data_IF_263642735256
#
_entry.id   IF_263642735256
#
_cell.length_a   1.000
_cell.length_b   1.000
_cell.length_c   1.000
_cell.angle_alpha   90.00
_cell.angle_beta   90.00
_cell.angle_gamma   90.00
#
_symmetry.space_group_name_H-M   'P 1'
#
loop_
_entity.id
_entity.type
_entity.pdbx_description
1 polymer ?
#
# COMPACT_ATOMS: atom_id res chain seq x y z
N UNK A 1 1.63 17.80 -27.18
CA UNK A 1 2.58 17.56 -25.90
C UNK A 1 2.99 16.16 -26.46
N UNK A 2 4.65 16.20 -26.52
CA UNK A 2 5.22 14.99 -26.01
C UNK A 2 5.65 14.70 -24.44
N UNK A 3 5.13 13.64 -24.03
CA UNK A 3 5.67 13.27 -22.88
C UNK A 3 6.89 12.10 -22.69
N UNK A 4 7.74 12.13 -21.79
CA UNK A 4 8.66 10.99 -21.91
C UNK A 4 8.76 9.76 -20.87
N UNK A 5 8.94 8.66 -21.61
CA UNK A 5 8.56 6.98 -20.99
C UNK A 5 10.00 6.50 -20.95
N UNK A 6 10.67 5.80 -20.12
CA UNK A 6 11.83 5.00 -20.24
C UNK A 6 11.24 3.53 -19.49
N UNK A 7 11.74 2.77 -19.96
CA UNK A 7 11.47 1.02 -19.28
C UNK A 7 12.79 0.36 -19.65
N UNK A 8 13.18 -0.05 -18.51
CA UNK A 8 14.38 -0.92 -18.05
C UNK A 8 14.53 -1.23 -16.72
N UNK A 9 15.15 -2.24 -16.52
CA UNK A 9 15.39 -2.74 -15.42
C UNK A 9 15.90 -1.73 -14.34
N UNK A 10 15.54 -1.51 -12.95
CA UNK A 10 15.24 -0.78 -12.11
C UNK A 10 17.42 -0.08 -12.13
N UNK A 11 18.11 -0.41 -11.94
CA UNK A 11 19.80 -0.26 -12.15
C UNK A 11 20.13 0.39 -13.56
N UNK A 12 19.40 -0.01 -14.67
CA UNK A 12 19.43 0.29 -15.65
C UNK A 12 18.84 2.28 -15.83
N UNK A 13 18.31 2.16 -14.84
CA UNK A 13 17.43 3.09 -15.07
C UNK A 13 18.25 4.24 -14.14
N UNK A 14 18.33 3.83 -12.97
CA UNK A 14 19.21 4.68 -12.23
C UNK A 14 21.01 5.16 -12.51
N UNK A 15 21.33 4.05 -13.26
CA UNK A 15 22.09 4.73 -14.18
C UNK A 15 22.05 5.28 -15.11
N UNK A 16 21.38 5.49 -15.57
CA UNK A 16 20.54 6.21 -16.98
C UNK A 16 20.42 7.59 -16.86
N UNK A 17 19.67 7.86 -15.48
CA UNK A 17 19.03 9.02 -14.60
C UNK A 17 20.64 9.86 -14.27
N UNK A 18 21.58 8.95 -13.58
CA UNK A 18 23.33 9.56 -13.04
C UNK A 18 23.30 9.68 -14.30
N UNK A 19 23.61 9.17 -15.46
CA UNK A 19 24.10 10.39 -16.70
C UNK A 19 23.47 10.78 -17.18
N UNK A 20 21.90 11.49 -17.12
CA UNK A 20 21.51 12.65 -17.87
C UNK A 20 20.64 11.78 -19.44
N UNK A 21 20.92 10.69 -18.99
CA UNK A 21 20.43 10.12 -20.54
C UNK A 21 18.57 10.36 -20.73
N UNK A 22 17.99 9.94 -19.44
CA UNK A 22 16.58 10.06 -19.26
C UNK A 22 16.40 11.50 -18.60
N UNK A 23 15.97 12.58 -19.64
CA UNK A 23 15.30 13.71 -19.21
C UNK A 23 14.24 13.79 -17.81
N UNK A 24 14.35 14.68 -16.90
CA UNK A 24 13.42 15.08 -16.33
C UNK A 24 12.09 14.88 -16.79
N UNK A 25 11.21 14.80 -15.89
CA UNK A 25 9.22 15.01 -16.58
C UNK A 25 9.06 13.58 -17.04
N UNK A 26 9.53 12.36 -17.03
CA UNK A 26 9.51 11.17 -17.54
C UNK A 26 9.09 10.03 -16.77
N UNK A 27 8.12 9.54 -17.25
CA UNK A 27 7.55 8.60 -16.75
C UNK A 27 8.50 7.07 -16.63
N UNK A 28 8.54 6.44 -15.59
CA UNK A 28 9.50 5.39 -15.55
C UNK A 28 9.28 4.23 -15.17
N UNK A 29 8.96 3.30 -15.96
CA UNK A 29 8.68 1.80 -15.45
C UNK A 29 10.01 1.06 -15.56
N UNK A 30 9.67 0.12 -13.83
CA UNK A 30 10.66 -0.81 -14.25
C UNK A 30 10.00 -1.79 -13.65
N UNK A 31 10.92 -3.19 -14.30
CA UNK A 31 10.26 -4.05 -14.14
C UNK A 31 11.39 -5.66 -14.16
N UNK A 32 12.02 -5.35 -12.51
CA UNK A 32 12.62 -5.77 -11.94
C UNK A 32 12.27 -7.34 -11.28
N UNK A 33 11.17 -7.86 -11.56
CA UNK A 33 10.32 -8.95 -10.55
C UNK A 33 9.39 -9.11 -11.83
N UNK A 34 9.28 -10.46 -11.94
CA UNK A 34 8.75 -11.27 -13.28
C UNK A 34 7.14 -10.84 -13.44
N UNK A 35 6.63 -10.24 -12.46
CA UNK A 35 5.37 -10.15 -11.81
C UNK A 35 4.81 -9.05 -11.51
N UNK A 36 5.67 -7.97 -10.97
CA UNK A 36 5.53 -6.51 -11.08
C UNK A 36 6.30 -5.65 -11.34
N UNK A 37 5.46 -5.02 -12.23
CA UNK A 37 5.89 -3.59 -13.01
C UNK A 37 5.93 -2.85 -11.82
N UNK A 38 7.01 -1.85 -11.66
CA UNK A 38 7.32 -0.83 -10.47
C UNK A 38 6.83 0.93 -11.70
N UNK A 39 6.15 1.83 -10.97
CA UNK A 39 6.25 3.01 -11.73
C UNK A 39 6.85 3.75 -10.75
N UNK A 40 7.33 4.78 -11.79
CA UNK A 40 7.87 5.70 -11.06
C UNK A 40 7.76 7.23 -11.83
N UNK A 41 7.93 8.38 -10.85
CA UNK A 41 7.78 9.87 -12.16
C UNK A 41 9.31 10.27 -11.87
N UNK A 42 9.64 10.38 -12.36
CA UNK A 42 10.90 11.59 -12.53
C UNK A 42 10.63 12.91 -12.23
N UNK A 43 10.70 13.17 -11.51
CA UNK A 43 9.94 15.10 -11.11
C UNK A 43 11.41 15.97 -11.99
N UNK A 44 10.16 17.40 -11.90
CA UNK A 44 11.23 18.45 -12.63
C UNK A 44 12.29 18.76 -11.26
N UNK A 45 12.41 18.42 -10.80
CA UNK A 45 13.16 18.47 -9.39
C UNK A 45 14.60 17.35 -9.66
N UNK A 46 14.33 16.50 -10.39
CA UNK A 46 15.63 15.49 -10.74
C UNK A 46 14.82 14.57 -9.54
N UNK A 47 14.26 14.18 -9.08
CA UNK A 47 14.06 13.11 -7.65
C UNK A 47 12.94 12.00 -8.46
N UNK A 48 13.17 10.78 -8.25
CA UNK A 48 12.78 10.03 -9.21
C UNK A 48 11.35 9.37 -7.56
N UNK A 49 10.56 9.43 -7.74
CA UNK A 49 9.26 9.31 -6.99
C UNK A 49 8.28 7.99 -7.75
N UNK A 50 8.19 6.88 -6.53
CA UNK A 50 7.41 5.93 -7.16
C UNK A 50 6.00 6.15 -7.10
N UNK A 51 5.45 5.93 -7.83
CA UNK A 51 3.97 5.90 -7.78
C UNK A 51 3.40 4.75 -7.23
N UNK A 52 3.23 4.82 -6.27
CA UNK A 52 2.68 3.70 -5.02
C UNK A 52 1.44 3.37 -5.15
N UNK A 53 1.22 2.52 -5.03
CA UNK A 53 -0.49 1.83 -4.92
C UNK A 53 -1.44 2.45 -4.24
N UNK A 54 -2.57 2.77 -4.88
CA UNK A 54 -3.52 4.08 -3.85
C UNK A 54 -4.14 2.79 -2.94
N UNK A 55 -3.57 3.50 -1.45
CA UNK A 55 -4.06 2.70 -0.50
C UNK A 55 -5.04 3.30 0.63
N UNK A 56 -5.59 4.54 -0.01
CA UNK A 56 -6.25 6.01 0.57
C UNK A 56 -7.44 6.08 0.59
N UNK A 57 -8.44 5.90 0.81
CA UNK A 57 -9.81 5.78 -0.26
C UNK A 57 -11.31 6.34 0.58
N UNK A 58 -11.58 7.38 -0.09
CA UNK A 58 -12.93 8.33 1.03
C UNK A 58 -13.69 7.49 1.79
N UNK A 59 -14.12 5.96 0.75
CA UNK A 59 -15.09 5.42 1.10
C UNK A 59 -14.64 4.12 1.10
N UNK A 60 -15.79 2.93 1.58
CA UNK A 60 -15.59 1.68 1.65
C UNK A 60 -15.82 1.05 0.02
N UNK A 61 -16.49 1.57 -0.80
CA UNK A 61 -17.33 1.25 -1.80
C UNK A 61 -16.29 1.59 -2.74
N UNK A 62 -15.71 2.95 -2.49
CA UNK A 62 -14.48 3.23 -3.47
C UNK A 62 -13.39 2.15 -3.85
N UNK A 63 -12.98 1.45 -2.19
CA UNK A 63 -12.00 0.84 -2.17
C UNK A 63 -11.83 -0.38 -2.92
N UNK A 64 -13.26 -0.71 -2.13
CA UNK A 64 -13.71 -2.10 -3.03
C UNK A 64 -13.60 -1.83 -4.59
N UNK A 65 -14.17 -1.14 -5.23
CA UNK A 65 -14.54 -0.72 -6.60
C UNK A 65 -13.23 -0.37 -7.51
N UNK A 66 -12.09 -0.16 -6.24
CA UNK A 66 -10.38 -0.11 -6.67
C UNK A 66 -9.60 -1.09 -7.18
N UNK A 67 -10.06 -1.84 -6.10
CA UNK A 67 -9.53 -3.21 -5.58
C UNK A 67 -9.76 -3.85 -6.66
N UNK A 68 -11.62 -4.06 -7.15
CA UNK A 68 -11.69 -5.13 -7.92
C UNK A 68 -11.03 -5.06 -9.11
N UNK A 69 -10.98 -3.30 -9.77
CA UNK A 69 -10.57 -2.86 -11.02
C UNK A 69 -9.41 -3.20 -11.55
N UNK A 70 -8.09 -3.14 -10.46
CA UNK A 70 -6.83 -2.89 -10.47
C UNK A 70 -6.24 -4.08 -10.10
N UNK A 71 -6.78 -4.97 -8.89
CA UNK A 71 -6.37 -6.45 -8.21
C UNK A 71 -5.31 -6.05 -7.47
N UNK A 72 -4.68 -7.80 -7.32
CA UNK A 72 -3.08 -7.62 -6.47
C UNK A 72 -3.53 -6.99 -4.65
N UNK A 73 -4.17 -6.59 -4.12
CA UNK A 73 -4.07 -5.63 -3.02
C UNK A 73 -3.67 -6.55 -1.90
N UNK A 74 -4.26 -7.95 -1.74
CA UNK A 74 -3.40 -9.08 -0.89
C UNK A 74 -2.46 -8.67 -0.03
N UNK A 75 -2.94 -8.74 1.51
CA UNK A 75 -1.49 -8.43 2.39
C UNK A 75 -0.92 -7.02 2.26
N UNK A 76 -1.97 -5.88 1.70
CA UNK A 76 -1.45 -4.29 1.52
C UNK A 76 -2.81 -4.16 2.91
N UNK A 77 -1.92 -2.81 3.97
CA UNK A 77 -2.77 -2.31 4.76
C UNK A 77 -3.71 -0.89 3.64
N UNK A 78 -4.91 -0.81 3.94
CA UNK A 78 -5.25 0.51 3.63
C UNK A 78 -6.28 1.19 4.39
N UNK A 79 -6.58 2.54 4.68
CA UNK A 79 -7.21 3.23 4.91
C UNK A 79 -8.00 3.98 4.11
N UNK A 80 -9.55 3.85 5.15
CA UNK A 80 -10.74 4.05 4.39
C UNK A 80 -11.34 5.10 5.66
N UNK A 81 -12.00 6.15 5.03
CA UNK A 81 -12.84 7.06 5.68
C UNK A 81 -13.93 6.38 5.89
N UNK A 82 -14.47 6.54 7.39
CA UNK A 82 -15.76 6.44 7.58
C UNK A 82 -16.61 7.38 7.48
N UNK A 83 -17.89 7.30 7.73
CA UNK A 83 -19.19 8.64 7.43
C UNK A 83 -18.73 9.91 8.74
N UNK A 84 -18.25 9.43 9.86
CA UNK A 84 -17.87 10.40 10.71
C UNK A 84 -16.42 11.21 10.44
N UNK A 85 -15.89 10.66 9.37
CA UNK A 85 -14.25 11.36 8.89
C UNK A 85 -13.31 10.95 9.41
N UNK A 86 -13.73 9.75 10.55
CA UNK A 86 -12.45 9.18 10.75
C UNK A 86 -11.37 8.24 10.05
N UNK A 87 -10.23 7.98 9.62
CA UNK A 87 -9.38 7.44 9.39
C UNK A 87 -9.42 5.96 9.66
N UNK A 88 -9.90 4.67 9.11
CA UNK A 88 -9.70 3.48 9.89
C UNK A 88 -8.44 2.64 8.74
N UNK A 89 -8.23 1.73 9.66
CA UNK A 89 -6.73 0.79 8.53
C UNK A 89 -7.85 -0.50 8.81
N UNK A 90 -6.96 -1.19 7.25
CA UNK A 90 -7.79 -2.46 7.22
C UNK A 90 -6.71 -3.04 6.32
N UNK A 91 -6.47 -4.45 6.99
CA UNK A 91 -5.83 -5.02 6.15
C UNK A 91 -6.85 -6.05 5.43
N UNK A 92 -6.05 -6.38 3.85
CA UNK A 92 -6.72 -6.92 2.96
C UNK A 92 -6.24 -8.28 2.53
N UNK A 93 -7.16 -9.15 2.60
CA UNK A 93 -7.06 -10.42 2.58
C UNK A 93 -6.84 -11.19 1.51
N UNK A 94 -6.64 -12.37 1.22
CA UNK A 94 -6.87 -13.06 0.02
C UNK A 94 -7.87 -12.97 -1.06
N UNK A 95 -8.53 -13.14 -0.69
CA UNK A 95 -10.30 -12.74 -1.60
C UNK A 95 -10.69 -10.94 -1.46
N UNK A 96 -9.66 -10.05 -1.28
CA UNK A 96 -10.04 -8.57 -1.03
C UNK A 96 -10.96 -8.52 0.10
N UNK A 97 -11.08 -9.78 1.28
CA UNK A 97 -11.27 -9.07 2.55
C UNK A 97 -10.98 -8.07 3.52
N UNK A 98 -11.82 -7.03 3.71
CA UNK A 98 -11.42 -6.06 4.32
C UNK A 98 -11.28 -6.25 5.99
N UNK A 99 -10.04 -6.56 6.93
CA UNK A 99 -10.15 -6.81 7.98
C UNK A 99 -9.46 -5.72 8.80
N UNK A 100 -10.58 -5.09 9.57
CA UNK A 100 -10.01 -3.26 10.26
C UNK A 100 -9.24 -3.90 11.39
N UNK A 101 -8.49 -3.05 11.23
CA UNK A 101 -6.93 -2.95 12.22
C UNK A 101 -7.91 -2.22 13.12
N UNK A 102 -7.89 -2.85 14.56
CA UNK A 102 -8.48 -2.51 15.86
C UNK A 102 -7.31 -1.13 16.12
N UNK A 103 -8.14 0.21 16.69
CA UNK A 103 -7.44 1.25 17.47
C UNK A 103 -7.22 0.99 18.75
N UNK A 104 -6.63 1.51 19.59
CA UNK A 104 -5.69 1.47 20.97
C UNK A 104 -6.74 1.68 21.70
N UNK A 105 -8.12 2.34 21.22
CA UNK A 105 -9.34 2.38 22.19
C UNK A 105 -10.08 1.23 22.16
N UNK A 106 -10.05 0.43 20.85
CA UNK A 106 -10.83 -0.80 20.98
C UNK A 106 -9.81 -1.96 21.76
N UNK A 107 -8.92 -2.10 21.74
CA UNK A 107 -7.68 -2.81 22.03
C UNK A 107 -7.96 -3.05 24.03
N UNK A 108 -8.34 -1.67 24.29
CA UNK A 108 -8.83 -1.54 25.95
C UNK A 108 -9.76 -2.43 26.57
N UNK A 109 -10.55 -1.82 25.32
CA UNK A 109 -11.88 -2.86 25.17
C UNK A 109 -12.36 -4.69 25.08
N UNK A 110 -11.17 -5.18 24.57
CA UNK A 110 -11.14 -6.41 24.16
C UNK A 110 -10.28 -6.89 25.44
N UNK A 111 -9.20 -5.96 25.86
CA UNK A 111 -8.86 -6.65 27.19
C UNK A 111 -9.53 -6.78 28.62
N UNK A 112 -10.44 -5.57 28.56
CA UNK A 112 -11.27 -5.75 29.48
C UNK A 112 -11.93 -6.81 29.83
N UNK A 113 -12.73 -7.17 29.10
CA UNK A 113 -13.61 -8.30 28.62
C UNK A 113 -12.92 -9.74 28.57
N UNK A 114 -11.36 -9.81 28.79
CA UNK A 114 -10.39 -11.11 28.85
C UNK A 114 -10.27 -11.53 30.49
N UNK A 115 -11.11 -12.68 31.03
CA UNK A 115 -10.60 -13.23 31.86
C UNK A 115 -10.01 -14.47 31.40
N UNK A 116 -7.92 -14.12 32.19
CA UNK A 116 -7.72 -14.62 31.94
C UNK A 116 -7.15 -15.11 33.34
N UNK A 117 -8.57 -16.76 33.49
CA UNK A 117 -8.19 -18.09 34.99
C UNK A 117 -7.19 -17.92 35.21
N UNK A 118 -5.34 -17.47 34.95
CA UNK A 118 -4.15 -18.27 35.22
C UNK A 118 -3.79 -19.47 34.98
N UNK A 119 -4.85 -20.95 35.03
CA UNK A 119 -4.95 -21.62 35.35
C UNK A 119 -4.74 -22.09 36.36
N UNK A 120 -5.15 -23.38 37.04
CA UNK A 120 -4.79 -23.69 38.57
C UNK A 120 -3.16 -24.70 38.44
N UNK A 121 -2.38 -24.61 39.14
CA UNK A 121 -1.44 -25.73 38.90
C UNK A 121 -1.51 -26.91 39.22
N UNK A 122 -0.96 -27.91 38.82
CA UNK A 122 -1.72 -29.25 39.07
C UNK A 122 -0.45 -29.77 40.13
N UNK A 123 -1.75 -30.19 41.08
CA UNK A 123 -1.24 -31.05 42.65
C UNK A 123 -0.82 -31.80 42.34
N UNK A 124 0.69 -31.66 42.74
CA UNK A 124 1.76 -33.24 42.91
C UNK A 124 1.24 -34.33 43.77
#
# INVERSE_FOLDING_TARGET
MSFNVAYSDKDKIKNSVAQGVIPEESFIITNNEAKDAEAYYYDEKGNLKQLVRRTKFESETEARTWMAKYGNYEGETISIKDANGNWNSYNVGANGEMNQVPDTGSLTDILNGLIIDGGRAPTA
#
